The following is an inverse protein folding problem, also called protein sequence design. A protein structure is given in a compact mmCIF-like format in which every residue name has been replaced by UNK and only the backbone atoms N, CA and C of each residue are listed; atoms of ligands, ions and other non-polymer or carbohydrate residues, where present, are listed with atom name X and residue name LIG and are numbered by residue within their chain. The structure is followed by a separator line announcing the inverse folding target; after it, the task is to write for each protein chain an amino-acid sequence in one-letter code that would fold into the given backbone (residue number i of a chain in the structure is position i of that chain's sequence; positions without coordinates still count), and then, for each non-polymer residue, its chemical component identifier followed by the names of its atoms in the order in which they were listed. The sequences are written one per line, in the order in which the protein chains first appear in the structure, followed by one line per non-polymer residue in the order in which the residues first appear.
data_IF_796131790455
#
_entry.id   IF_796131790455
#
_cell.length_a   1.000
_cell.length_b   1.000
_cell.length_c   1.000
_cell.angle_alpha   90.00
_cell.angle_beta   90.00
_cell.angle_gamma   90.00
#
_symmetry.space_group_name_H-M   'P 1'
#
loop_
_entity.id
_entity.type
_entity.pdbx_description
1 polymer ?
#
# COMPACT_ATOMS: atom_id res chain seq x y z
N UNK A 1 -62.61 2.54 15.25
CA UNK A 1 -62.09 1.64 16.06
C UNK A 1 -60.68 1.68 16.05
N UNK A 2 -59.74 2.53 16.68
CA UNK A 2 -59.55 2.85 17.93
C UNK A 2 -57.93 2.33 18.46
N UNK A 3 -56.82 3.22 17.81
CA UNK A 3 -55.73 2.96 18.42
C UNK A 3 -55.66 3.14 19.63
N UNK A 4 -55.75 2.28 20.38
CA UNK A 4 -55.43 2.44 21.65
C UNK A 4 -54.34 2.52 22.59
N UNK A 5 -53.99 4.08 22.42
CA UNK A 5 -53.19 4.81 23.27
C UNK A 5 -53.00 4.02 24.60
N UNK A 6 -52.26 2.95 25.15
CA UNK A 6 -52.17 2.95 26.35
C UNK A 6 -51.66 3.72 27.10
N UNK A 7 -52.62 3.82 28.26
CA UNK A 7 -52.02 5.06 29.06
C UNK A 7 -51.46 5.16 30.27
N UNK A 8 -50.37 6.03 29.92
CA UNK A 8 -48.98 6.53 30.47
C UNK A 8 -49.07 5.78 32.44
N UNK A 9 -48.48 5.19 32.38
CA UNK A 9 -48.86 4.57 34.14
C UNK A 9 -47.50 4.62 34.52
N UNK A 10 -47.15 5.97 35.67
CA UNK A 10 -46.00 6.23 35.87
C UNK A 10 -45.13 5.38 37.13
N UNK A 11 -46.14 4.61 37.54
CA UNK A 11 -45.50 4.02 38.99
C UNK A 11 -44.45 2.57 37.97
N UNK A 12 -45.28 2.12 36.67
CA UNK A 12 -44.31 1.16 36.17
C UNK A 12 -43.27 1.50 36.08
N UNK A 13 -42.40 3.32 35.06
CA UNK A 13 -41.32 3.39 34.71
C UNK A 13 -41.05 4.33 36.60
N UNK A 14 -41.36 4.43 37.24
CA UNK A 14 -40.57 4.16 38.48
C UNK A 14 -40.13 3.01 38.88
N UNK A 15 -40.78 2.16 38.97
CA UNK A 15 -40.43 0.67 39.68
C UNK A 15 -39.60 0.36 38.62
N UNK A 16 -39.38 0.31 37.40
CA UNK A 16 -37.82 -0.09 35.88
C UNK A 16 -37.08 0.69 36.80
N UNK A 17 -36.90 2.16 37.28
CA UNK A 17 -36.18 2.63 37.30
C UNK A 17 -35.50 2.60 38.79
N UNK A 18 -36.04 1.97 39.98
CA UNK A 18 -35.82 1.34 41.10
C UNK A 18 -35.12 -0.49 41.07
N UNK A 19 -35.45 -1.21 40.10
CA UNK A 19 -34.77 -2.16 39.89
C UNK A 19 -33.36 -2.05 40.14
N UNK A 20 -32.77 -2.86 40.55
CA UNK A 20 -31.24 -2.98 40.06
C UNK A 20 -31.26 -3.65 38.58
N UNK A 21 -30.88 -3.06 38.02
CA UNK A 21 -30.74 -3.86 36.75
C UNK A 21 -30.06 -5.12 36.95
N UNK A 22 -29.84 -6.07 35.91
CA UNK A 22 -29.02 -7.43 36.29
C UNK A 22 -27.89 -6.47 35.22
N UNK A 23 -27.14 -6.24 35.87
CA UNK A 23 -25.42 -5.76 35.29
C UNK A 23 -25.14 -6.55 33.91
N UNK A 24 -25.76 -6.13 32.59
CA UNK A 24 -24.90 -5.68 31.61
C UNK A 24 -24.02 -5.17 31.25
N UNK A 25 -22.87 -5.92 31.92
CA UNK A 25 -21.12 -5.36 31.70
C UNK A 25 -20.93 -4.62 30.37
N UNK A 26 -21.63 -3.35 30.55
CA UNK A 26 -20.67 -2.68 29.68
C UNK A 26 -19.63 -2.30 30.53
N UNK A 27 -18.88 -2.72 30.37
CA UNK A 27 -17.30 -2.41 30.77
C UNK A 27 -17.08 -0.79 30.58
N UNK A 28 -17.28 -0.32 31.05
CA UNK A 28 -16.54 0.88 31.56
C UNK A 28 -15.23 1.12 30.95
N UNK A 29 -14.69 1.13 29.96
CA UNK A 29 -13.32 1.72 30.03
C UNK A 29 -12.83 2.47 31.00
N UNK A 30 -12.02 1.89 32.08
CA UNK A 30 -12.17 2.85 33.59
C UNK A 30 -10.36 3.49 32.61
N UNK A 31 -10.31 4.86 33.02
CA UNK A 31 -9.13 5.52 32.22
C UNK A 31 -8.07 4.36 32.91
N UNK A 32 -6.99 3.68 32.09
CA UNK A 32 -6.00 3.19 32.87
C UNK A 32 -4.78 4.02 32.65
N UNK A 33 -4.25 4.04 33.52
CA UNK A 33 -2.69 4.99 33.46
C UNK A 33 -2.35 4.01 32.85
N UNK A 34 -1.06 4.71 31.65
CA UNK A 34 -0.75 3.69 30.75
C UNK A 34 0.79 3.51 30.83
N UNK A 35 0.96 1.86 31.02
CA UNK A 35 1.52 0.82 31.37
C UNK A 35 2.57 0.59 30.66
N UNK A 36 3.92 0.46 30.50
CA UNK A 36 5.14 0.55 29.42
C UNK A 36 4.51 -0.68 28.47
N UNK A 37 3.78 -1.76 29.35
CA UNK A 37 3.57 -2.79 28.40
C UNK A 37 2.28 -2.34 27.66
N UNK A 38 1.59 -1.64 27.33
CA UNK A 38 0.42 -1.23 26.47
C UNK A 38 1.12 -0.48 25.24
N UNK A 39 2.52 -0.64 25.35
CA UNK A 39 2.90 -0.68 23.75
C UNK A 39 2.96 -1.90 22.90
N UNK A 40 2.78 -3.02 23.78
CA UNK A 40 3.03 -4.67 22.79
C UNK A 40 1.46 -4.00 22.31
N UNK A 41 0.24 -3.82 22.66
CA UNK A 41 -0.92 -3.67 22.20
C UNK A 41 -1.21 -2.52 20.94
N UNK A 42 -0.31 -1.55 21.53
CA UNK A 42 -0.26 -0.57 20.50
C UNK A 42 0.72 -0.60 19.18
N UNK A 43 1.83 -1.13 19.15
CA UNK A 43 2.86 -1.45 17.82
C UNK A 43 2.14 -1.59 16.95
N UNK A 44 1.02 -2.12 16.64
CA UNK A 44 0.60 -2.88 15.36
C UNK A 44 -0.93 -2.59 15.27
N UNK A 45 -1.62 -1.54 16.08
CA UNK A 45 -3.01 -1.19 15.91
C UNK A 45 -2.90 -0.07 15.13
N UNK A 46 -1.80 0.97 15.22
CA UNK A 46 -1.97 2.35 14.79
C UNK A 46 -1.49 2.01 13.03
N UNK A 47 -0.52 1.31 12.78
CA UNK A 47 -0.03 1.44 11.04
C UNK A 47 0.48 -0.01 10.84
N UNK A 48 -0.04 -0.18 9.38
CA UNK A 48 0.73 -1.54 8.73
C UNK A 48 1.38 -0.79 7.34
N UNK A 49 3.41 -0.95 7.72
CA UNK A 49 4.20 -1.70 8.52
C UNK A 49 4.08 -0.79 10.19
N UNK A 50 4.32 -1.29 11.35
CA UNK A 50 4.57 -0.41 12.20
C UNK A 50 5.80 0.85 12.33
N UNK A 51 5.16 2.03 12.46
CA UNK A 51 6.49 2.92 13.08
C UNK A 51 7.39 2.88 13.74
N UNK A 52 8.98 2.69 12.75
CA UNK A 52 10.11 2.41 13.17
C UNK A 52 10.61 2.58 14.31
N UNK A 53 10.02 3.84 15.26
CA UNK A 53 10.38 4.05 16.20
C UNK A 53 9.63 3.78 17.51
N UNK A 54 8.39 3.43 17.30
CA UNK A 54 7.10 2.36 17.86
C UNK A 54 7.84 1.06 18.10
N UNK A 55 7.92 0.60 16.90
CA UNK A 55 8.59 -0.88 16.73
C UNK A 55 9.99 -0.74 17.44
N UNK A 56 11.02 -0.04 17.67
CA UNK A 56 12.35 -0.42 17.96
C UNK A 56 11.98 0.08 19.61
N UNK A 57 10.75 0.88 20.25
CA UNK A 57 10.54 1.19 21.22
C UNK A 57 10.05 -0.21 22.18
N UNK A 58 9.17 -0.94 21.35
CA UNK A 58 8.63 -1.85 22.26
C UNK A 58 9.38 -3.02 21.98
N UNK A 59 10.92 -3.33 21.31
CA UNK A 59 11.57 -4.15 21.24
C UNK A 59 12.53 -4.14 22.34
N UNK A 60 13.12 -2.92 22.81
CA UNK A 60 13.76 -2.43 24.02
C UNK A 60 13.03 -3.09 25.10
N UNK A 61 11.80 -2.69 25.19
CA UNK A 61 10.72 -3.21 26.69
C UNK A 61 10.72 -4.89 26.67
N UNK A 62 10.22 -5.21 25.59
CA UNK A 62 10.78 -6.51 25.32
C UNK A 62 11.94 -7.47 25.76
N UNK A 63 13.59 -6.39 25.21
CA UNK A 63 14.29 -7.02 25.25
C UNK A 63 14.39 -6.90 27.22
N UNK A 64 14.43 -5.93 27.69
CA UNK A 64 14.46 -5.97 29.34
C UNK A 64 14.06 -6.46 30.08
N UNK A 65 12.26 -6.78 29.50
CA UNK A 65 11.61 -7.72 30.57
C UNK A 65 11.84 -8.73 30.48
N UNK A 66 12.02 -9.72 29.05
CA UNK A 66 12.59 -10.90 29.32
C UNK A 66 14.23 -11.32 29.98
N UNK A 67 15.27 -10.32 29.89
CA UNK A 67 16.51 -9.79 30.52
C UNK A 67 16.23 -10.26 32.09
N UNK A 68 15.15 -9.74 32.80
CA UNK A 68 14.71 -9.62 33.90
C UNK A 68 13.57 -11.48 34.55
N UNK A 69 13.18 -12.02 33.42
CA UNK A 69 12.24 -13.16 33.15
C UNK A 69 13.08 -14.50 33.47
N UNK A 70 12.38 -15.45 33.77
CA UNK A 70 12.42 -16.67 34.19
C UNK A 70 13.20 -17.58 32.95
N UNK A 71 12.74 -17.00 31.54
CA UNK A 71 12.84 -17.82 30.30
C UNK A 71 14.56 -18.31 30.31
N UNK A 72 14.97 -19.93 29.46
CA UNK A 72 15.83 -20.44 29.29
C UNK A 72 16.83 -19.23 28.55
N UNK A 73 18.26 -19.69 28.77
CA UNK A 73 19.12 -18.60 28.14
C UNK A 73 18.94 -18.77 26.30
N UNK A 74 18.73 -20.19 25.84
CA UNK A 74 18.67 -20.04 24.25
C UNK A 74 17.03 -19.47 23.69
N UNK A 75 16.02 -19.42 24.73
CA UNK A 75 15.09 -19.25 24.20
C UNK A 75 15.12 -17.50 24.41
N UNK A 76 15.46 -16.48 25.06
CA UNK A 76 16.08 -15.32 25.66
C UNK A 76 16.86 -15.17 23.99
N UNK A 77 17.96 -15.68 24.15
CA UNK A 77 18.48 -15.42 22.62
C UNK A 77 18.16 -15.64 21.25
N UNK A 78 17.11 -16.41 20.85
CA UNK A 78 16.18 -16.26 20.22
C UNK A 78 15.27 -15.65 20.26
N UNK A 79 15.02 -15.21 21.57
CA UNK A 79 13.74 -13.78 20.81
C UNK A 79 14.63 -12.54 20.53
N UNK A 80 15.57 -12.40 21.29
CA UNK A 80 16.67 -10.97 20.87
C UNK A 80 16.60 -11.13 19.13
N UNK A 81 17.44 -12.27 18.76
CA UNK A 81 17.25 -12.28 17.23
C UNK A 81 16.00 -11.76 16.16
N UNK A 82 15.22 -12.46 17.15
CA UNK A 82 13.69 -12.10 16.12
C UNK A 82 13.17 -10.51 16.35
N UNK A 83 13.55 -10.28 17.73
CA UNK A 83 13.38 -8.76 17.53
C UNK A 83 14.29 -7.50 16.65
N UNK A 84 15.81 -8.00 16.40
CA UNK A 84 17.01 -7.39 15.77
C UNK A 84 16.38 -7.46 14.26
N UNK A 85 16.03 -8.88 13.73
CA UNK A 85 15.77 -9.15 12.26
C UNK A 85 14.03 -8.61 12.04
N UNK A 86 13.27 -8.38 13.22
CA UNK A 86 11.91 -7.82 12.72
C UNK A 86 11.97 -6.02 12.37
N UNK A 87 13.47 -5.63 13.07
CA UNK A 87 13.64 -4.10 12.90
C UNK A 87 14.58 -3.91 11.66
N UNK A 88 15.56 -5.14 10.81
CA UNK A 88 15.96 -5.04 9.89
C UNK A 88 15.26 -5.46 8.41
N UNK A 89 14.27 -5.94 8.75
CA UNK A 89 13.18 -6.28 7.60
C UNK A 89 12.22 -4.98 7.51
N UNK A 90 11.76 -4.24 8.64
CA UNK A 90 11.26 -3.20 8.66
C UNK A 90 12.19 -2.01 8.19
N UNK A 91 12.67 -1.89 8.35
CA UNK A 91 13.92 -0.99 7.61
C UNK A 91 14.16 -0.90 6.25
N UNK A 92 14.32 -2.39 5.65
CA UNK A 92 14.44 -3.09 4.61
C UNK A 92 12.96 -2.58 3.61
N UNK A 93 11.84 -3.16 4.51
CA UNK A 93 10.82 -2.41 4.06
C UNK A 93 10.41 -1.06 3.35
N UNK A 94 10.76 0.21 4.53
CA UNK A 94 10.41 1.31 4.39
C UNK A 94 11.63 1.94 3.07
N UNK A 95 12.89 0.90 3.13
CA UNK A 95 13.57 1.52 1.67
C UNK A 95 12.81 1.04 0.23
N UNK A 96 12.27 -0.05 0.42
CA UNK A 96 11.83 -0.64 -0.77
C UNK A 96 10.67 0.09 -1.28
N UNK A 97 9.85 0.86 -0.30
CA UNK A 97 8.58 1.35 -0.19
C UNK A 97 8.67 2.54 -1.35
N UNK A 98 9.51 3.87 -0.36
CA UNK A 98 10.44 4.89 -0.86
C UNK A 98 11.10 4.35 -2.48
N UNK A 99 11.65 3.60 -2.96
CA UNK A 99 12.63 2.67 -3.96
C UNK A 99 11.36 3.14 -4.98
N UNK A 100 10.60 2.24 -4.72
CA UNK A 100 9.05 1.70 -5.41
C UNK A 100 8.17 2.86 -5.82
N UNK A 101 8.50 3.67 -4.89
CA UNK A 101 7.68 5.50 -4.79
C UNK A 101 8.28 6.40 -6.02
N UNK A 102 9.57 6.27 -5.90
CA UNK A 102 10.54 6.85 -6.87
C UNK A 102 10.16 6.44 -7.83
N UNK A 103 10.12 5.53 -8.17
CA UNK A 103 10.12 4.50 -9.48
C UNK A 103 8.96 5.08 -10.22
N UNK A 104 8.10 4.67 -9.75
CA UNK A 104 6.25 4.91 -9.71
C UNK A 104 6.35 6.90 -10.33
N UNK A 105 7.04 7.66 -9.59
CA UNK A 105 7.00 8.72 -9.70
C UNK A 105 7.91 9.28 -11.24
N UNK A 106 8.83 8.31 -11.26
CA UNK A 106 9.58 8.93 -12.41
C UNK A 106 8.49 8.49 -13.84
N UNK A 107 8.27 7.12 -13.59
CA UNK A 107 7.61 6.38 -14.88
C UNK A 107 5.90 7.15 -14.94
N UNK A 108 5.85 7.83 -14.10
CA UNK A 108 4.41 8.80 -14.26
C UNK A 108 4.89 10.15 -14.91
N UNK A 109 5.85 10.75 -14.00
CA UNK A 109 6.59 11.94 -14.94
C UNK A 109 6.74 11.72 -16.45
N UNK A 110 7.32 10.62 -16.66
CA UNK A 110 7.93 10.31 -18.14
C UNK A 110 6.82 9.57 -19.09
N UNK A 111 5.64 9.17 -18.10
CA UNK A 111 4.08 9.16 -19.28
C UNK A 111 3.67 10.09 -19.37
N UNK A 112 3.61 11.19 -18.48
CA UNK A 112 3.32 12.39 -18.71
C UNK A 112 3.61 13.44 -19.59
N UNK A 113 2.55 13.19 -20.67
CA UNK A 113 2.71 13.95 -22.06
C UNK A 113 2.43 15.20 -22.21
N UNK A 114 3.32 16.05 -21.04
CA UNK A 114 3.32 17.30 -20.60
C UNK A 114 3.44 18.19 -21.93
N UNK A 115 4.12 17.86 -22.60
CA UNK A 115 4.60 18.64 -24.03
C UNK A 115 4.02 18.43 -25.35
N UNK A 116 4.17 19.45 -26.47
CA UNK A 116 3.67 19.63 -27.76
C UNK A 116 1.98 19.63 -27.35
N UNK A 117 1.38 19.33 -28.66
CA UNK A 117 -0.01 19.11 -29.02
C UNK A 117 -0.49 18.80 -28.03
N UNK A 118 -0.51 17.95 -27.41
CA UNK A 118 -1.18 16.69 -26.68
C UNK A 118 -1.68 17.72 -25.00
N UNK A 119 -0.50 18.50 -24.59
CA UNK A 119 -0.45 19.40 -23.51
C UNK A 119 -1.97 20.73 -23.94
N UNK A 120 -1.51 21.08 -24.85
CA UNK A 120 -2.64 22.26 -25.29
C UNK A 120 -4.02 21.17 -25.17
N UNK A 121 -4.20 19.97 -25.69
CA UNK A 121 -5.21 19.59 -25.76
C UNK A 121 -6.00 18.88 -25.06
N UNK A 122 -5.16 18.80 -23.54
CA UNK A 122 -5.68 17.88 -22.48
C UNK A 122 -6.59 19.02 -21.95
N UNK A 123 -7.80 18.21 -21.66
CA UNK A 123 -8.47 19.07 -19.99
C UNK A 123 -9.35 20.32 -21.02
N UNK A 124 -8.80 20.47 -22.36
CA UNK A 124 -9.97 21.67 -23.13
C UNK A 124 -10.97 20.70 -23.43
N UNK A 125 -12.33 21.54 -23.28
CA UNK A 125 -14.03 21.12 -23.65
C UNK A 125 -14.17 21.77 -24.83
N UNK A 126 -14.64 20.78 -25.87
CA UNK A 126 -14.68 21.37 -27.34
C UNK A 126 -15.21 22.97 -27.37
N UNK A 127 -14.79 23.87 -27.62
CA UNK A 127 -15.04 24.50 -28.27
C UNK A 127 -13.89 25.46 -29.66
N UNK A 128 -13.60 24.77 -30.53
CA UNK A 128 -12.79 25.20 -31.40
C UNK A 128 -12.43 26.21 -31.71
N UNK A 129 -11.42 27.23 -30.83
CA UNK A 129 -11.03 28.48 -31.02
C UNK A 129 -10.27 28.68 -31.81
N UNK A 130 -9.79 29.91 -32.76
CA UNK A 130 -9.00 30.23 -33.43
C UNK A 130 -7.16 30.04 -32.60
N UNK A 131 -7.61 30.37 -31.26
CA UNK A 131 -6.29 30.64 -30.02
C UNK A 131 -5.90 29.02 -29.70
N UNK A 132 -6.76 27.90 -29.78
CA UNK A 132 -6.56 26.66 -29.73
C UNK A 132 -5.44 26.40 -30.68
N UNK A 133 -6.06 26.89 -32.19
CA UNK A 133 -5.20 26.15 -33.10
C UNK A 133 -3.83 26.85 -32.87
N UNK A 134 -4.07 28.05 -33.01
CA UNK A 134 -2.24 28.87 -32.55
C UNK A 134 -1.58 28.36 -31.89
N UNK A 135 -1.82 28.10 -30.55
CA UNK A 135 -1.60 27.11 -29.63
C UNK A 135 -0.99 25.67 -30.08
N UNK A 136 -1.87 25.22 -30.66
CA UNK A 136 -0.97 24.21 -30.92
C UNK A 136 -0.01 23.94 -32.33
N UNK A 137 -0.30 24.91 -33.31
CA UNK A 137 0.53 25.09 -34.23
C UNK A 137 2.17 25.25 -33.70
N UNK A 138 2.12 26.67 -32.59
CA UNK A 138 3.23 26.86 -31.57
C UNK A 138 3.63 25.90 -31.34
N UNK A 139 3.10 24.67 -30.84
CA UNK A 139 3.73 23.71 -29.93
C UNK A 139 3.97 23.01 -30.78
N UNK A 140 3.54 22.82 -31.78
CA UNK A 140 4.25 21.77 -32.97
C UNK A 140 5.56 22.36 -33.60
N UNK A 141 5.62 23.66 -33.67
CA UNK A 141 6.98 24.56 -34.22
C UNK A 141 7.79 24.09 -32.89
N UNK A 142 7.56 24.31 -31.63
CA UNK A 142 8.60 24.60 -30.46
C UNK A 142 8.98 22.83 -30.53
N UNK A 143 8.11 21.90 -30.49
CA UNK A 143 9.12 20.21 -30.47
C UNK A 143 9.60 19.68 -32.17
N UNK A 144 9.38 20.57 -32.57
CA UNK A 144 9.85 19.72 -34.24
C UNK A 144 11.44 20.64 -34.02
N UNK A 145 11.36 21.66 -33.75
CA UNK A 145 12.61 22.52 -33.54
C UNK A 145 13.61 22.10 -32.35
N UNK A 146 13.07 21.33 -31.30
CA UNK A 146 13.23 20.46 -30.27
C UNK A 146 14.30 19.16 -30.55
N UNK A 147 13.80 18.39 -31.59
CA UNK A 147 13.79 17.44 -32.21
C UNK A 147 15.70 17.49 -32.10
N UNK A 148 16.90 16.72 -31.42
CA UNK A 148 17.86 16.36 -32.14
C UNK A 148 17.80 15.54 -33.39
N UNK A 149 18.79 15.53 -34.46
CA UNK A 149 18.57 14.56 -35.78
C UNK A 149 19.02 13.50 -34.67
N UNK A 150 18.01 12.20 -35.14
CA UNK A 150 17.97 11.03 -34.59
C UNK A 150 19.21 10.17 -35.89
N UNK A 151 20.35 10.02 -35.22
CA UNK A 151 21.54 9.31 -35.27
C UNK A 151 21.09 7.50 -35.76
N UNK A 152 20.13 6.97 -34.97
CA UNK A 152 19.62 5.85 -35.50
C UNK A 152 18.32 5.54 -36.40
N UNK A 153 18.91 4.66 -37.50
CA UNK A 153 17.33 4.13 -38.24
C UNK A 153 16.73 3.53 -37.14
N UNK A 154 15.55 3.85 -37.93
CA UNK A 154 14.12 3.24 -37.24
C UNK A 154 14.14 1.77 -37.70
N UNK A 155 14.36 0.21 -36.47
CA UNK A 155 13.91 -0.79 -37.33
C UNK A 155 12.41 -0.31 -37.06
N UNK A 156 11.87 -0.80 -39.08
CA UNK A 156 10.26 -0.89 -38.90
C UNK A 156 10.19 -2.02 -38.45
N UNK A 157 10.01 -2.44 -37.24
CA UNK A 157 9.07 -4.16 -36.94
C UNK A 157 8.02 -4.68 -37.18
N UNK A 158 7.31 -3.93 -38.55
CA UNK A 158 6.25 -4.30 -39.02
C UNK A 158 6.88 -5.43 -40.53
N UNK A 159 8.31 -4.92 -40.62
CA UNK A 159 8.63 -6.31 -41.62
C UNK A 159 9.67 -7.26 -41.19
N UNK A 160 9.60 -7.17 -39.15
CA UNK A 160 10.09 -8.76 -38.70
C UNK A 160 8.82 -9.46 -38.11
N UNK A 161 8.29 -9.10 -38.61
CA UNK A 161 7.11 -10.08 -37.49
C UNK A 161 6.52 -11.09 -38.93
N UNK A 162 6.48 -10.74 -40.16
CA UNK A 162 6.10 -11.23 -41.46
C UNK A 162 7.46 -12.43 -41.47
N UNK A 163 8.46 -12.30 -40.89
CA UNK A 163 9.55 -13.31 -41.58
C UNK A 163 9.62 -14.41 -40.30
N UNK A 164 9.45 -13.90 -39.05
CA UNK A 164 9.41 -14.90 -37.71
C UNK A 164 8.47 -15.69 -37.62
N UNK A 165 7.04 -15.60 -38.34
CA UNK A 165 5.52 -16.63 -39.12
C UNK A 165 6.33 -17.66 -40.01
N UNK A 166 7.31 -17.28 -40.49
CA UNK A 166 7.65 -18.62 -41.77
C UNK A 166 9.11 -19.49 -41.43
N UNK A 167 9.78 -19.07 -40.59
CA UNK A 167 10.94 -19.90 -40.00
C UNK A 167 9.97 -20.79 -38.38
N UNK A 168 8.97 -21.03 -38.46
CA UNK A 168 8.45 -21.65 -37.14
C UNK A 168 7.87 -23.13 -37.42
N UNK A 169 8.11 -23.74 -38.47
CA UNK A 169 7.44 -24.88 -38.77
C UNK A 169 9.01 -26.25 -39.38
N UNK A 170 9.69 -26.16 -38.28
CA UNK A 170 10.75 -27.44 -38.21
C UNK A 170 11.29 -28.31 -36.61
N UNK A 171 11.18 -28.89 -36.69
CA UNK A 171 11.48 -29.88 -35.34
C UNK A 171 10.81 -30.01 -33.96
N UNK A 172 9.70 -30.62 -34.06
CA UNK A 172 9.45 -31.90 -33.13
C UNK A 172 10.64 -32.21 -32.48
N UNK A 173 9.97 -32.64 -31.00
CA UNK A 173 10.44 -33.69 -29.88
C UNK A 173 11.81 -34.43 -30.41
N UNK A 174 12.68 -34.59 -28.92
CA UNK A 174 12.55 -35.89 -27.97
C UNK A 174 13.49 -35.32 -26.82
N UNK A 175 12.86 -36.27 -25.99
CA UNK A 175 14.13 -36.99 -23.94
C UNK A 175 14.17 -35.81 -23.60
N UNK A 176 14.53 -35.81 -22.10
CA UNK A 176 14.23 -36.73 -21.23
C UNK A 176 14.19 -36.36 -19.81
N UNK A 177 12.80 -36.99 -19.55
CA UNK A 177 12.47 -36.74 -18.13
C UNK A 177 13.03 -37.69 -17.98
N UNK A 178 13.77 -37.70 -16.32
CA UNK A 178 14.45 -38.54 -15.19
C UNK A 178 13.96 -38.13 -14.29
N UNK A 179 12.76 -38.21 -13.75
CA UNK A 179 12.77 -38.55 -11.96
C UNK A 179 13.12 -39.66 -11.24
N UNK A 180 13.92 -39.38 -10.23
CA UNK A 180 13.93 -40.23 -9.50
C UNK A 180 13.61 -41.77 -9.14
N UNK A 181 14.50 -42.51 -9.04
CA UNK A 181 14.59 -43.69 -7.92
C UNK A 181 15.81 -43.65 -7.10
N UNK A 182 15.79 -44.21 -5.85
CA UNK A 182 16.47 -44.46 -4.86
C UNK A 182 17.24 -43.57 -3.52
#
# INVERSE_FOLDING_TARGET
RGSGLQPFQPQTVIRAATLPTPTTDTATEQPHTPTEHDIFEKVFLNSSPPDFQTLHKANIVLSSTISRGILDTPTKRYIHKLADETERLNTRNILQKRETENLRNVIQKRRAQNKGKRAVLKGQFHISTQELQSQVVEAEAATTASQRPRTTPRLNYHSIIEEIDEESEEELYDSELDELAL
#
